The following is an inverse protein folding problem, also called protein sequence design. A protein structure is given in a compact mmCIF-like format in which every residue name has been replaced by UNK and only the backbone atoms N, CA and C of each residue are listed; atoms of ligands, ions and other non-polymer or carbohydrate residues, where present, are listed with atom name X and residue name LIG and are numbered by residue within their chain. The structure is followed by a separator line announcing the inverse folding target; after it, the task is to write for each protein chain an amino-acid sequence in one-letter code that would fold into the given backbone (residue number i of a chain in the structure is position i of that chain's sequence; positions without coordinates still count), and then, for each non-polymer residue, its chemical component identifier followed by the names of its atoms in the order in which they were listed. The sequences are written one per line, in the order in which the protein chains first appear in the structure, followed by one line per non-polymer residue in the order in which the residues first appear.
data_IF_524125286590
#
_entry.id   IF_524125286590
#
_cell.length_a   1.000
_cell.length_b   1.000
_cell.length_c   1.000
_cell.angle_alpha   90.00
_cell.angle_beta   90.00
_cell.angle_gamma   90.00
#
_symmetry.space_group_name_H-M   'P 1'
#
loop_
_entity.id
_entity.type
_entity.pdbx_description
1 polymer ?
#
# COMPACT_ATOMS: atom_id res chain seq x y z
N UNK A 1 24.46 -28.01 -11.45
CA UNK A 1 23.56 -29.02 -12.45
C UNK A 1 22.05 -29.11 -11.75
N UNK A 2 20.92 -29.58 -12.37
CA UNK A 2 19.78 -30.40 -11.55
C UNK A 2 20.36 -31.47 -10.91
N UNK A 3 21.14 -32.76 -11.23
CA UNK A 3 21.79 -33.81 -10.74
C UNK A 3 21.95 -33.50 -8.75
N UNK A 4 22.94 -32.70 -9.07
CA UNK A 4 23.86 -31.84 -7.38
C UNK A 4 22.41 -31.06 -6.53
N UNK A 5 21.44 -29.98 -7.64
CA UNK A 5 20.37 -29.14 -6.75
C UNK A 5 19.93 -30.61 -5.74
N UNK A 6 19.33 -31.83 -6.95
CA UNK A 6 18.27 -32.55 -6.44
C UNK A 6 18.92 -33.42 -4.69
N UNK A 7 20.46 -33.45 -4.82
CA UNK A 7 21.54 -34.17 -4.12
C UNK A 7 21.24 -32.79 -2.69
N UNK A 8 21.38 -31.62 -2.66
CA UNK A 8 21.61 -30.69 -2.13
C UNK A 8 19.79 -30.10 -1.61
N UNK A 9 18.81 -30.15 -2.26
CA UNK A 9 18.00 -30.38 -1.33
C UNK A 9 17.22 -30.88 -0.50
N UNK A 10 17.30 -32.10 -0.83
CA UNK A 10 17.06 -33.62 -0.24
C UNK A 10 18.07 -33.58 1.28
N UNK A 11 19.20 -33.30 0.65
CA UNK A 11 20.37 -33.05 2.33
C UNK A 11 19.46 -31.93 3.09
N UNK A 12 19.19 -30.47 2.65
CA UNK A 12 19.10 -29.39 3.08
C UNK A 12 16.89 -30.03 4.30
N UNK A 13 16.39 -30.98 3.13
CA UNK A 13 15.44 -31.13 4.27
C UNK A 13 15.62 -32.48 5.22
N UNK A 14 16.61 -32.66 5.43
CA UNK A 14 17.34 -34.06 6.10
C UNK A 14 16.67 -35.52 5.94
N UNK A 15 16.39 -35.55 4.51
CA UNK A 15 15.37 -36.92 3.92
C UNK A 15 16.80 -38.09 3.48
N UNK A 16 16.39 -39.13 3.53
CA UNK A 16 17.19 -40.05 2.69
C UNK A 16 16.75 -40.12 1.34
N UNK A 17 17.46 -40.83 0.39
CA UNK A 17 17.33 -41.01 -1.34
C UNK A 17 15.70 -41.84 -1.41
N UNK A 18 15.72 -43.22 -0.04
CA UNK A 18 14.87 -43.50 0.01
C UNK A 18 13.36 -42.77 0.39
N UNK A 19 13.34 -42.04 1.20
CA UNK A 19 12.29 -41.38 1.49
C UNK A 19 11.71 -40.47 -0.11
N UNK A 20 12.62 -39.70 -0.68
CA UNK A 20 12.73 -39.31 -1.62
C UNK A 20 11.61 -39.61 -2.53
N UNK A 21 12.67 -41.11 -2.96
CA UNK A 21 11.88 -41.76 -3.97
C UNK A 21 10.53 -42.49 -3.78
N UNK A 22 10.37 -42.75 -2.20
CA UNK A 22 8.82 -42.78 -2.01
C UNK A 22 7.51 -41.94 -2.32
N UNK A 23 8.51 -40.57 -1.82
CA UNK A 23 6.78 -39.22 -2.21
C UNK A 23 7.21 -39.15 -3.32
N UNK A 24 8.11 -39.40 -4.43
CA UNK A 24 7.59 -39.23 -5.92
C UNK A 24 7.16 -40.40 -6.80
N UNK A 25 6.95 -41.43 -5.73
CA UNK A 25 6.68 -42.88 -6.73
C UNK A 25 7.62 -43.24 -7.55
N UNK A 26 8.64 -43.10 -7.40
CA UNK A 26 9.58 -43.83 -8.07
C UNK A 26 10.71 -44.64 -7.39
N UNK A 27 11.86 -45.25 -7.86
CA UNK A 27 12.85 -46.41 -7.16
C UNK A 27 13.31 -45.40 -6.47
N UNK A 28 14.29 -46.40 -5.12
CA UNK A 28 15.42 -45.69 -4.63
C UNK A 28 16.71 -45.46 -5.69
N UNK A 29 16.64 -46.81 -6.49
CA UNK A 29 17.70 -46.31 -7.40
C UNK A 29 17.56 -45.45 -8.78
N UNK A 30 16.08 -44.93 -9.10
CA UNK A 30 16.31 -44.07 -9.88
C UNK A 30 16.80 -42.30 -8.74
N UNK A 31 16.62 -42.15 -8.06
CA UNK A 31 17.14 -41.37 -7.18
C UNK A 31 18.46 -41.18 -7.19
N UNK A 32 19.53 -42.21 -6.93
CA UNK A 32 20.52 -42.58 -6.85
C UNK A 32 21.27 -42.45 -7.85
N UNK A 33 20.82 -42.57 -9.29
CA UNK A 33 21.15 -42.51 -10.57
C UNK A 33 21.25 -40.90 -11.26
N UNK A 34 19.88 -40.66 -10.36
CA UNK A 34 19.71 -38.50 -10.66
C UNK A 34 21.15 -38.22 -9.89
N UNK A 35 21.13 -38.06 -8.85
CA UNK A 35 22.40 -37.51 -7.95
C UNK A 35 23.49 -38.07 -8.34
N UNK A 36 23.82 -39.33 -9.34
CA UNK A 36 25.18 -39.41 -9.03
C UNK A 36 25.39 -39.10 -10.74
N UNK A 37 24.83 -38.12 -11.31
CA UNK A 37 24.71 -37.88 -12.59
C UNK A 37 24.95 -38.93 -13.99
N UNK A 38 24.45 -40.10 -13.65
CA UNK A 38 24.21 -40.98 -14.61
C UNK A 38 22.82 -41.35 -15.19
N UNK A 39 21.87 -40.18 -14.88
CA UNK A 39 21.16 -40.04 -15.88
C UNK A 39 20.13 -39.04 -14.76
N UNK A 40 18.60 -38.29 -15.96
CA UNK A 40 17.95 -37.00 -15.14
C UNK A 40 17.07 -37.56 -15.00
N UNK A 41 15.99 -37.00 -14.05
CA UNK A 41 14.61 -37.50 -13.96
C UNK A 41 13.89 -37.07 -15.24
N UNK A 42 13.08 -38.12 -15.38
CA UNK A 42 11.92 -37.39 -16.62
C UNK A 42 11.52 -36.51 -16.03
N UNK A 43 11.38 -35.55 -18.00
CA UNK A 43 10.76 -34.23 -18.11
C UNK A 43 9.09 -34.09 -16.87
N UNK A 44 8.54 -35.18 -17.34
CA UNK A 44 6.89 -35.57 -16.33
C UNK A 44 6.87 -35.31 -14.62
N UNK A 45 8.66 -35.37 -14.58
CA UNK A 45 8.61 -35.58 -12.76
C UNK A 45 8.99 -34.18 -12.04
N UNK A 46 9.76 -33.38 -13.24
CA UNK A 46 10.33 -32.02 -12.70
C UNK A 46 9.12 -31.19 -12.05
N UNK A 47 8.53 -31.04 -12.46
CA UNK A 47 7.21 -30.15 -11.62
C UNK A 47 6.89 -31.02 -10.19
N UNK A 48 6.74 -32.37 -10.13
CA UNK A 48 6.55 -32.88 -8.99
C UNK A 48 7.87 -33.05 -7.87
N UNK A 49 9.21 -32.95 -8.56
CA UNK A 49 10.37 -32.63 -7.72
C UNK A 49 10.39 -31.23 -7.19
N UNK A 50 10.13 -30.50 -8.05
CA UNK A 50 9.96 -29.05 -7.73
C UNK A 50 8.89 -28.90 -6.57
N UNK A 51 7.61 -29.29 -6.90
CA UNK A 51 6.66 -29.20 -5.69
C UNK A 51 7.04 -29.96 -4.40
N UNK A 52 7.50 -30.66 -4.42
CA UNK A 52 8.01 -31.79 -3.00
C UNK A 52 9.01 -30.95 -1.86
N UNK A 53 9.86 -30.06 -3.08
CA UNK A 53 10.97 -29.45 -2.42
C UNK A 53 10.75 -27.61 -2.18
N UNK A 54 9.52 -27.40 -2.64
CA UNK A 54 8.78 -25.88 -2.69
C UNK A 54 9.81 -24.66 -3.36
N UNK A 55 10.18 -25.30 -4.49
CA UNK A 55 11.17 -24.54 -5.24
C UNK A 55 10.42 -24.35 -6.80
N UNK A 56 10.99 -23.24 -7.03
CA UNK A 56 10.69 -23.32 -8.98
C UNK A 56 11.62 -24.55 -9.61
N UNK A 57 10.69 -24.90 -11.25
CA UNK A 57 11.31 -25.82 -11.90
C UNK A 57 12.65 -25.00 -12.56
N UNK A 58 12.99 -23.83 -12.70
CA UNK A 58 14.02 -22.95 -12.88
C UNK A 58 15.17 -22.84 -11.76
N UNK A 59 14.97 -22.69 -10.44
CA UNK A 59 15.78 -23.44 -9.23
C UNK A 59 16.53 -24.41 -9.53
N UNK A 60 15.25 -25.65 -9.22
CA UNK A 60 15.66 -27.00 -9.77
C UNK A 60 17.11 -27.18 -11.08
N UNK A 61 16.99 -26.57 -12.20
CA UNK A 61 17.71 -26.51 -13.29
C UNK A 61 19.01 -25.98 -12.63
N UNK A 62 19.07 -24.89 -11.67
CA UNK A 62 20.71 -24.52 -11.02
C UNK A 62 20.29 -22.98 -11.79
N UNK A 63 19.35 -22.86 -12.23
CA UNK A 63 19.02 -20.98 -12.34
C UNK A 63 18.44 -20.78 -11.09
N UNK A 64 19.31 -20.26 -10.61
CA UNK A 64 19.49 -19.65 -9.41
C UNK A 64 18.25 -18.58 -9.54
N UNK A 65 17.06 -18.32 -9.36
CA UNK A 65 16.57 -17.04 -9.65
C UNK A 65 17.25 -15.99 -8.28
N UNK A 66 18.35 -15.14 -9.23
CA UNK A 66 19.23 -14.73 -8.31
C UNK A 66 17.97 -13.73 -7.54
N UNK A 67 18.45 -13.62 -5.79
CA UNK A 67 17.25 -12.78 -4.49
C UNK A 67 17.23 -11.50 -5.84
N UNK A 68 15.66 -11.28 -6.08
CA UNK A 68 15.59 -10.59 -6.81
C UNK A 68 15.97 -9.23 -6.77
N UNK A 69 16.78 -8.55 -7.59
CA UNK A 69 17.33 -7.19 -7.35
C UNK A 69 16.33 -6.44 -6.76
N UNK A 70 16.64 -5.24 -6.19
CA UNK A 70 15.35 -4.61 -5.85
C UNK A 70 14.29 -3.45 -7.20
N UNK A 71 15.21 -3.84 -8.21
CA UNK A 71 15.08 -3.32 -9.15
C UNK A 71 14.14 -4.21 -10.43
N UNK A 72 14.08 -5.99 -9.89
CA UNK A 72 12.97 -6.68 -10.78
C UNK A 72 12.19 -6.43 -10.29
N UNK A 73 12.00 -6.36 -8.48
CA UNK A 73 10.38 -6.01 -8.24
C UNK A 73 9.49 -5.11 -8.66
N UNK A 74 10.27 -3.58 -8.96
CA UNK A 74 9.49 -2.86 -9.71
C UNK A 74 9.49 -2.85 -11.27
N UNK A 75 10.52 -3.80 -11.90
CA UNK A 75 10.02 -4.23 -13.15
C UNK A 75 8.50 -4.84 -13.01
N UNK A 76 8.21 -5.99 -12.28
CA UNK A 76 7.29 -6.80 -11.89
C UNK A 76 6.19 -5.74 -11.79
N UNK A 77 6.05 -5.15 -10.98
CA UNK A 77 4.99 -4.13 -10.75
C UNK A 77 4.33 -3.37 -11.70
N UNK A 78 5.31 -2.73 -12.62
CA UNK A 78 5.21 -1.76 -13.97
C UNK A 78 4.99 -2.93 -14.85
N UNK A 79 5.02 -4.22 -14.92
CA UNK A 79 4.64 -5.02 -15.96
C UNK A 79 3.23 -5.48 -15.83
N UNK A 80 2.61 -5.84 -14.45
CA UNK A 80 2.09 -5.94 -14.00
C UNK A 80 0.65 -5.49 -13.82
N UNK A 81 0.53 -3.92 -13.62
CA UNK A 81 0.51 -2.54 -13.67
C UNK A 81 -0.25 -2.32 -15.15
N UNK A 82 0.98 -2.12 -16.13
CA UNK A 82 0.37 -2.34 -17.39
C UNK A 82 -0.39 -3.12 -18.44
N UNK A 83 -0.23 -4.41 -17.34
CA UNK A 83 -0.62 -5.77 -18.47
C UNK A 83 -2.65 -5.70 -17.98
N UNK A 84 -2.82 -4.86 -16.58
CA UNK A 84 -4.43 -4.34 -16.27
C UNK A 84 -5.40 -3.65 -16.88
N UNK A 85 -6.30 -3.47 -17.00
CA UNK A 85 -7.21 -2.52 -17.79
C UNK A 85 -8.05 -1.56 -16.69
N UNK A 86 -8.60 -0.58 -17.51
CA UNK A 86 -9.51 0.56 -16.57
C UNK A 86 -9.25 0.41 -14.91
N UNK A 87 -10.17 0.13 -14.30
CA UNK A 87 -10.32 -0.04 -12.56
C UNK A 87 -9.80 -1.07 -12.23
N UNK A 88 -9.05 -1.89 -12.60
CA UNK A 88 -8.27 -3.46 -11.93
C UNK A 88 -6.66 -2.70 -11.62
N UNK A 89 -6.17 -1.85 -12.73
CA UNK A 89 -5.12 -1.22 -12.51
C UNK A 89 -4.98 -0.15 -10.96
N UNK A 90 -6.22 0.55 -11.25
CA UNK A 90 -5.99 1.73 -10.29
C UNK A 90 -6.35 1.21 -8.80
N UNK A 91 -6.79 -0.53 -8.61
CA UNK A 91 -7.57 -1.04 -7.27
C UNK A 91 -6.53 -1.35 -7.22
N UNK A 92 -5.51 -2.49 -8.26
CA UNK A 92 -4.04 -2.62 -7.76
C UNK A 92 -3.14 -1.96 -7.19
N UNK A 93 -2.77 -0.58 -7.79
CA UNK A 93 -1.85 0.10 -7.73
C UNK A 93 -2.29 1.19 -5.79
N UNK A 94 -3.29 0.99 -5.50
CA UNK A 94 -3.67 1.22 -4.82
C UNK A 94 -3.47 0.43 -3.48
N UNK A 95 -3.79 -0.66 -3.64
CA UNK A 95 -3.41 -2.25 -2.52
C UNK A 95 -2.04 -2.04 -2.69
N UNK A 96 -1.06 -2.16 -3.58
CA UNK A 96 0.17 -1.51 -3.97
C UNK A 96 0.97 -0.50 -2.82
N UNK A 97 0.00 0.14 -3.26
CA UNK A 97 0.59 1.54 -1.86
C UNK A 97 0.30 1.18 -0.62
N UNK A 98 -0.83 0.62 0.06
CA UNK A 98 -1.45 0.56 1.25
C UNK A 98 -0.24 -0.61 1.81
N UNK A 99 0.07 -1.70 1.38
CA UNK A 99 1.05 -3.05 1.59
C UNK A 99 2.47 -2.35 1.69
N UNK A 100 2.96 -0.95 0.80
CA UNK A 100 4.10 -0.95 0.65
C UNK A 100 4.43 0.27 2.07
N UNK A 101 3.20 0.71 2.64
CA UNK A 101 3.45 1.50 3.73
C UNK A 101 3.81 -0.01 5.08
N UNK A 102 2.22 -0.53 5.19
CA UNK A 102 2.22 -1.50 5.96
C UNK A 102 3.68 -2.36 6.67
N UNK A 103 4.07 -3.18 5.26
CA UNK A 103 5.76 -3.69 5.40
C UNK A 103 6.21 -2.61 6.05
N UNK A 104 6.78 -1.32 5.57
CA UNK A 104 8.03 -0.39 6.21
C UNK A 104 7.23 -0.26 7.34
N UNK A 105 6.41 0.17 7.77
CA UNK A 105 5.73 0.08 9.72
C UNK A 105 5.91 -1.34 10.21
N UNK A 106 5.76 -2.78 9.47
CA UNK A 106 6.13 -3.76 10.07
C UNK A 106 7.76 -3.70 10.41
N UNK A 107 8.42 -3.38 9.33
CA UNK A 107 10.02 -3.71 9.79
C UNK A 107 10.12 -2.72 10.55
N UNK A 108 9.88 -1.41 10.72
CA UNK A 108 10.34 -0.84 11.82
C UNK A 108 9.52 -1.47 13.51
N UNK A 109 8.79 -1.51 14.06
CA UNK A 109 7.62 -2.07 14.67
C UNK A 109 8.25 -4.15 14.99
N UNK A 110 8.84 -4.39 14.29
CA UNK A 110 9.57 -5.67 14.25
C UNK A 110 10.92 -5.62 15.44
N UNK A 111 10.64 -6.04 16.54
CA UNK A 111 11.19 -6.16 17.75
C UNK A 111 11.20 -7.63 18.19
N UNK A 112 12.19 -8.17 18.82
CA UNK A 112 12.17 -9.25 19.59
C UNK A 112 11.03 -9.73 20.63
N UNK A 113 9.49 -10.18 19.36
CA UNK A 113 8.34 -10.59 20.00
C UNK A 113 7.08 -9.69 19.38
N UNK A 114 7.44 -9.27 18.58
CA UNK A 114 6.37 -8.63 17.29
C UNK A 114 6.36 -9.04 16.15
N UNK A 115 5.68 -10.03 15.53
CA UNK A 115 5.60 -10.20 14.49
C UNK A 115 5.69 -9.08 13.09
N UNK A 116 4.78 -7.87 13.59
CA UNK A 116 4.32 -7.18 12.52
C UNK A 116 2.78 -6.92 12.38
N UNK A 117 2.77 -6.78 11.10
CA UNK A 117 1.37 -6.87 10.83
C UNK A 117 0.85 -7.75 9.50
N UNK A 118 0.24 -8.67 9.58
CA UNK A 118 -0.19 -9.83 8.82
C UNK A 118 -0.51 -8.81 7.51
N UNK A 119 0.25 -9.02 6.57
CA UNK A 119 0.12 -8.23 5.34
C UNK A 119 -1.23 -8.05 4.37
N UNK A 120 -1.90 -9.48 4.55
CA UNK A 120 -3.28 -9.64 3.92
C UNK A 120 -4.21 -8.91 4.62
N UNK A 121 -4.47 -8.87 6.20
CA UNK A 121 -5.02 -8.15 6.88
C UNK A 121 -5.14 -6.77 6.90
N UNK A 122 -3.96 -6.36 6.48
CA UNK A 122 -3.29 -5.06 6.79
C UNK A 122 -4.21 -4.13 5.23
N UNK A 123 -4.17 -5.05 4.45
CA UNK A 123 -4.94 -4.67 2.83
C UNK A 123 -6.09 -4.53 3.46
N UNK A 124 -7.01 -5.77 3.70
CA UNK A 124 -8.33 -5.43 3.85
C UNK A 124 -8.42 -4.71 4.98
N UNK A 125 -7.51 -3.63 5.78
CA UNK A 125 -8.21 -2.93 6.60
C UNK A 125 -8.20 -1.66 5.90
N UNK A 126 -6.77 -1.55 5.13
CA UNK A 126 -6.73 -0.26 4.57
C UNK A 126 -7.99 -0.09 3.45
N UNK A 127 -8.05 -1.01 2.42
CA UNK A 127 -9.33 -0.87 2.01
C UNK A 127 -10.41 -0.65 2.05
N UNK A 128 -11.09 -1.23 3.20
CA UNK A 128 -12.12 -0.47 4.01
C UNK A 128 -11.70 0.72 4.59
N UNK A 129 -10.71 1.34 4.62
CA UNK A 129 -10.49 2.88 5.35
C UNK A 129 -10.20 3.08 6.87
N UNK A 130 -10.53 1.63 7.18
CA UNK A 130 -9.97 1.56 8.89
C UNK A 130 -8.45 1.57 9.37
N UNK A 131 -7.83 1.84 8.60
CA UNK A 131 -6.22 1.85 9.09
C UNK A 131 -6.47 2.94 9.71
N UNK A 132 -5.63 2.64 10.81
CA UNK A 132 -5.36 4.26 12.10
C UNK A 132 -4.57 4.91 11.67
N UNK A 133 -4.16 6.02 12.35
CA UNK A 133 -2.96 6.56 11.50
C UNK A 133 -1.35 5.76 12.63
N UNK A 134 -0.77 5.83 11.05
CA UNK A 134 0.67 5.26 10.72
C UNK A 134 1.69 6.33 10.31
N UNK A 135 3.45 6.30 10.65
CA UNK A 135 4.40 6.84 10.09
C UNK A 135 5.11 5.98 9.92
N UNK A 136 6.17 6.27 8.65
CA UNK A 136 7.90 5.88 9.01
C UNK A 136 7.94 6.97 8.67
N UNK A 137 9.30 7.14 9.15
CA UNK A 137 10.41 8.22 8.96
C UNK A 137 11.78 7.73 9.14
N UNK A 138 12.46 7.83 7.68
CA UNK A 138 13.65 7.41 7.50
C UNK A 138 14.82 8.61 6.85
N UNK A 139 15.69 8.43 6.79
CA UNK A 139 16.34 9.51 6.02
C UNK A 139 16.01 9.09 3.92
N UNK A 140 16.05 8.03 3.76
CA UNK A 140 15.56 7.67 2.59
C UNK A 140 14.48 8.09 2.10
N UNK A 141 13.58 7.80 2.69
CA UNK A 141 11.69 7.81 2.95
C UNK A 141 10.91 7.86 4.03
N UNK A 142 10.01 9.01 3.94
CA UNK A 142 8.82 8.94 4.78
C UNK A 142 7.55 8.95 4.46
N UNK A 143 6.75 8.35 5.20
CA UNK A 143 5.32 8.07 4.74
C UNK A 143 4.38 7.91 5.95
N UNK A 144 3.36 8.48 5.39
CA UNK A 144 2.15 8.59 6.62
C UNK A 144 0.71 7.58 5.76
N UNK A 145 -0.23 7.19 6.60
CA UNK A 145 -0.87 6.54 6.08
C UNK A 145 -2.28 6.52 7.22
N UNK A 146 -3.74 6.96 6.60
CA UNK A 146 -4.39 7.22 7.60
C UNK A 146 -6.14 7.08 6.77
N UNK A 147 -6.41 6.05 7.18
CA UNK A 147 -7.79 5.39 6.62
C UNK A 147 -7.47 4.78 5.06
N UNK A 148 -8.05 5.32 4.46
CA UNK A 148 -7.65 5.03 2.64
C UNK A 148 -6.64 5.98 1.96
N UNK A 149 -6.05 6.92 2.74
CA UNK A 149 -4.84 7.23 2.23
C UNK A 149 -3.58 7.47 2.82
N UNK A 150 -2.97 7.08 1.39
CA UNK A 150 -1.01 7.02 2.23
C UNK A 150 -0.04 7.97 1.14
N UNK A 151 0.83 8.67 1.77
CA UNK A 151 1.10 9.36 0.85
C UNK A 151 3.21 8.73 1.25
N UNK A 152 3.60 8.85 0.17
CA UNK A 152 4.99 9.07 0.37
C UNK A 152 6.01 9.66 -0.16
N UNK A 153 7.26 10.31 0.81
CA UNK A 153 8.26 11.24 0.19
C UNK A 153 9.96 10.53 0.36
N UNK A 154 10.23 11.06 -0.93
CA UNK A 154 11.63 10.36 -1.02
C UNK A 154 12.89 11.80 -0.16
N UNK A 155 12.03 11.86 0.61
CA UNK A 155 12.85 13.50 1.51
C UNK A 155 13.96 13.96 0.76
N UNK A 156 14.28 13.90 -0.69
CA UNK A 156 15.14 14.56 -1.35
C UNK A 156 15.47 16.66 -1.28
N UNK A 157 14.03 16.94 -1.29
CA UNK A 157 13.85 17.83 -1.36
C UNK A 157 13.39 18.38 0.32
N UNK A 158 14.41 19.86 0.86
CA UNK A 158 14.95 19.66 2.05
C UNK A 158 13.30 20.43 3.52
N UNK A 159 12.38 20.09 2.74
CA UNK A 159 11.17 20.43 3.62
C UNK A 159 10.21 19.25 4.28
N UNK A 160 10.47 18.15 4.15
CA UNK A 160 9.70 17.16 4.71
C UNK A 160 10.61 16.37 5.99
N UNK A 161 9.60 16.45 7.37
CA UNK A 161 9.73 15.66 8.39
C UNK A 161 8.23 15.11 8.34
N UNK A 162 8.44 14.01 9.09
CA UNK A 162 7.56 13.40 9.33
C UNK A 162 6.14 13.94 9.95
N UNK A 163 5.96 14.59 10.84
CA UNK A 163 4.64 15.85 11.54
C UNK A 163 4.57 16.22 9.90
N UNK A 164 5.16 16.49 9.45
CA UNK A 164 4.31 17.39 8.08
C UNK A 164 3.74 16.63 6.92
N UNK A 165 4.25 15.54 6.43
CA UNK A 165 3.39 14.01 5.91
C UNK A 165 1.83 13.83 6.86
N UNK A 166 2.42 13.16 8.03
CA UNK A 166 1.35 13.06 8.88
C UNK A 166 0.44 14.09 8.78
N UNK A 167 0.57 15.38 8.84
CA UNK A 167 -0.74 16.73 8.66
C UNK A 167 -0.88 16.50 7.32
N UNK A 168 -0.16 16.49 6.23
CA UNK A 168 -0.79 16.43 5.38
C UNK A 168 -1.86 15.35 4.59
N UNK A 169 -1.61 13.55 5.08
CA UNK A 169 -2.29 13.02 5.03
C UNK A 169 -3.81 12.85 5.90
N UNK A 170 -3.81 13.67 7.34
CA UNK A 170 -4.62 14.36 7.59
C UNK A 170 -5.72 15.10 6.95
N UNK A 171 -4.94 15.84 6.34
CA UNK A 171 -5.55 17.22 5.39
C UNK A 171 -6.35 16.62 4.46
N UNK A 172 -5.59 15.48 3.27
CA UNK A 172 -6.02 14.87 2.27
C UNK A 172 -7.47 13.92 2.48
N UNK A 173 -7.06 13.17 3.55
CA UNK A 173 -8.30 12.45 4.02
C UNK A 173 -9.58 13.04 4.54
N UNK A 174 -9.71 14.25 5.03
CA UNK A 174 -10.53 15.15 5.34
C UNK A 174 -11.16 15.54 3.31
N UNK A 175 -10.21 15.66 2.51
CA UNK A 175 -10.86 16.26 1.27
C UNK A 175 -10.85 15.44 0.00
N UNK A 176 -10.91 13.60 0.83
CA UNK A 176 -11.16 12.77 -0.04
C UNK A 176 -13.26 12.40 0.29
N UNK A 177 -13.46 13.27 1.02
CA UNK A 177 -14.97 13.21 1.10
C UNK A 177 -15.67 14.26 0.53
N UNK A 178 -16.73 14.10 -0.43
CA UNK A 178 -16.73 14.96 -1.36
C UNK A 178 -18.49 16.22 -0.39
N UNK A 179 -19.12 15.57 0.56
CA UNK A 179 -19.77 16.53 1.16
C UNK A 179 -18.91 17.69 2.09
N UNK A 180 -17.10 17.17 2.24
CA UNK A 180 -16.61 17.70 3.38
C UNK A 180 -15.76 18.93 2.00
N UNK A 181 -15.50 18.66 0.84
CA UNK A 181 -14.89 19.20 -0.34
C UNK A 181 -16.45 20.37 -0.24
N UNK A 182 -17.54 20.12 -1.17
CA UNK A 182 -18.76 21.11 -1.14
C UNK A 182 -18.69 22.32 0.03
N UNK A 183 -19.02 21.78 0.70
CA UNK A 183 -19.33 22.32 2.22
C UNK A 183 -18.07 23.55 2.09
N UNK A 184 -16.48 23.06 2.00
CA UNK A 184 -15.71 23.86 2.55
C UNK A 184 -15.35 24.74 1.01
N UNK A 185 -15.59 24.46 -0.26
CA UNK A 185 -15.30 25.37 -1.42
C UNK A 185 -16.67 26.28 -1.13
N UNK A 186 -17.98 26.28 -0.75
CA UNK A 186 -19.19 26.25 -0.59
C UNK A 186 -18.82 27.61 0.50
N UNK A 187 -18.30 27.70 2.12
CA UNK A 187 -17.82 28.35 2.86
C UNK A 187 -16.81 29.12 2.44
N UNK A 188 -15.41 29.04 1.65
CA UNK A 188 -14.58 29.53 1.62
C UNK A 188 -15.01 30.62 -0.07
N UNK A 189 -16.08 30.23 -1.09
CA UNK A 189 -16.47 31.27 -1.73
C UNK A 189 -17.25 32.31 -1.12
N UNK A 190 -17.73 31.59 -0.38
CA UNK A 190 -19.12 33.20 0.70
C UNK A 190 -17.87 33.61 1.66
N UNK A 191 -17.15 33.73 2.26
CA UNK A 191 -16.18 34.33 2.82
C UNK A 191 -14.83 34.91 2.16
N UNK A 192 -14.69 34.65 1.04
CA UNK A 192 -13.28 34.72 0.86
C UNK A 192 -13.05 36.20 0.00
N UNK A 193 -14.10 37.33 -0.31
CA UNK A 193 -14.17 38.43 -0.30
C UNK A 193 -13.58 39.49 0.98
N UNK A 194 -13.50 39.12 2.21
CA UNK A 194 -13.36 39.81 3.26
C UNK A 194 -12.71 38.87 4.30
N UNK A 195 -11.92 39.31 5.11
CA UNK A 195 -11.50 38.72 6.98
C UNK A 195 -12.64 38.97 7.92
N UNK A 196 -13.48 40.00 7.55
CA UNK A 196 -14.66 39.62 8.39
C UNK A 196 -15.76 38.94 8.20
N UNK A 197 -15.74 38.77 6.84
CA UNK A 197 -16.99 37.93 6.45
C UNK A 197 -17.18 36.09 6.62
N UNK A 198 -18.06 36.29 7.19
CA UNK A 198 -18.51 34.66 7.59
C UNK A 198 -19.90 34.40 7.23
N UNK A 199 -20.60 32.86 6.91
CA UNK A 199 -21.44 33.11 6.28
C UNK A 199 -22.29 31.53 7.32
N UNK A 200 -23.51 31.33 6.88
CA UNK A 200 -24.79 30.53 8.01
C UNK A 200 -24.81 29.26 7.04
N UNK A 201 -25.45 28.13 8.15
CA UNK A 201 -25.22 26.60 7.04
C UNK A 201 -26.04 27.20 6.45
N UNK A 202 -27.44 27.43 6.14
CA UNK A 202 -28.04 27.60 5.22
C UNK A 202 -27.74 28.06 3.89
N UNK A 203 -26.78 29.10 3.85
CA UNK A 203 -26.11 29.96 2.75
C UNK A 203 -25.34 28.46 2.16
N UNK A 204 -24.43 28.03 3.08
CA UNK A 204 -23.57 27.37 2.83
C UNK A 204 -24.30 25.71 2.20
N UNK A 205 -25.46 25.44 2.40
CA UNK A 205 -26.35 24.38 2.44
C UNK A 205 -27.13 24.57 0.58
N UNK A 206 -27.31 25.82 0.66
CA UNK A 206 -27.70 26.45 -0.85
C UNK A 206 -26.66 26.28 -2.13
N UNK A 207 -25.48 27.24 -1.54
CA UNK A 207 -24.34 26.80 -2.51
C UNK A 207 -23.54 25.32 -2.57
N UNK A 208 -23.62 24.68 -1.46
CA UNK A 208 -23.00 23.06 -1.65
C UNK A 208 -23.88 22.66 -2.56
N UNK A 209 -25.24 22.71 -2.68
CA UNK A 209 -26.37 21.56 -3.25
C UNK A 209 -26.79 20.35 -2.02
N UNK A 210 -26.06 20.34 -0.57
CA UNK A 210 -26.38 19.52 0.61
C UNK A 210 -27.27 20.04 1.27
N UNK A 211 -28.04 19.05 1.96
CA UNK A 211 -29.27 19.74 2.99
C UNK A 211 -28.19 19.97 4.03
N UNK A 212 -28.87 21.09 5.64
CA UNK A 212 -28.17 21.11 6.32
C UNK A 212 -28.07 20.71 7.38
N UNK A 213 -28.57 19.56 7.55
CA UNK A 213 -27.82 18.41 8.55
C UNK A 213 -26.63 17.82 8.05
N UNK A 214 -26.54 17.78 6.44
CA UNK A 214 -25.10 16.63 6.43
C UNK A 214 -24.08 18.14 5.79
N UNK A 215 -24.19 19.40 5.58
CA UNK A 215 -23.72 20.72 6.61
C UNK A 215 -22.93 20.63 7.20
N UNK A 216 -24.09 20.49 8.63
CA UNK A 216 -23.79 20.43 9.77
C UNK A 216 -22.52 19.12 10.41
N UNK A 217 -22.55 18.36 10.01
CA UNK A 217 -21.85 16.97 9.80
C UNK A 217 -20.54 17.30 9.52
N UNK A 218 -20.69 17.66 8.12
CA UNK A 218 -19.00 18.19 7.05
C UNK A 218 -18.67 19.20 7.95
N UNK A 219 -19.62 19.96 8.49
CA UNK A 219 -18.58 21.25 9.38
C UNK A 219 -18.02 20.83 10.59
N UNK A 220 -18.11 19.43 11.05
CA UNK A 220 -17.84 18.84 12.42
C UNK A 220 -16.49 18.26 12.27
N UNK A 221 -15.90 17.38 10.85
CA UNK A 221 -15.30 17.05 10.76
C UNK A 221 -14.38 17.93 10.18
N UNK A 222 -14.40 19.03 9.42
CA UNK A 222 -14.28 20.24 9.22
C UNK A 222 -13.42 21.33 10.66
N UNK A 223 -13.84 21.05 11.41
CA UNK A 223 -13.53 21.90 12.74
C UNK A 223 -11.97 22.66 12.63
N UNK A 224 -10.60 21.71 12.30
CA UNK A 224 -9.85 22.71 12.27
C UNK A 224 -9.24 23.49 11.48
N UNK A 225 -10.37 23.76 10.37
CA UNK A 225 -10.10 24.29 8.69
C UNK A 225 -11.13 25.92 9.05
N UNK A 226 -12.01 25.69 9.76
CA UNK A 226 -13.51 26.58 10.26
C UNK A 226 -13.11 27.70 11.63
N UNK A 227 -13.57 28.89 11.42
CA UNK A 227 -13.43 29.53 11.67
C UNK A 227 -14.88 29.73 12.30
N UNK A 228 -15.41 29.77 13.67
CA UNK A 228 -16.89 29.96 14.12
C UNK A 228 -17.10 31.18 14.81
N UNK A 229 -17.82 31.97 14.36
CA UNK A 229 -18.18 32.82 15.14
C UNK A 229 -19.72 33.56 15.47
N UNK A 230 -20.38 32.79 16.52
CA UNK A 230 -21.87 32.65 17.20
C UNK A 230 -22.25 31.33 15.94
N UNK A 231 -23.10 31.61 14.92
CA UNK A 231 -23.42 30.77 14.08
C UNK A 231 -23.64 30.82 12.70
N UNK A 232 -22.34 31.58 12.61
CA UNK A 232 -21.26 32.01 11.51
C UNK A 232 -20.10 31.38 11.26
N UNK A 233 -19.58 30.63 10.22
CA UNK A 233 -18.44 29.89 9.85
C UNK A 233 -17.95 30.60 9.16
N UNK A 234 -16.44 30.61 8.60
CA UNK A 234 -15.89 30.74 7.57
C UNK A 234 -14.71 29.60 7.53
N UNK A 235 -13.50 29.43 6.00
CA UNK A 235 -12.34 28.85 6.51
C UNK A 235 -11.33 30.12 7.04
N UNK A 236 -10.35 29.53 8.14
CA UNK A 236 -9.72 30.02 8.41
C UNK A 236 -8.76 30.61 7.87
N UNK A 237 -8.18 32.22 7.87
CA UNK A 237 -6.79 32.48 6.83
C UNK A 237 -6.09 31.85 6.74
N UNK A 238 -5.34 31.10 7.79
CA UNK A 238 -3.99 30.87 7.35
C UNK A 238 -4.31 29.07 7.02
N UNK A 239 -5.56 28.54 6.68
CA UNK A 239 -5.70 27.86 5.78
C UNK A 239 -6.63 27.66 4.62
N UNK A 240 -6.96 29.29 4.15
CA UNK A 240 -7.81 30.05 2.97
C UNK A 240 -6.95 28.88 1.34
N UNK A 241 -5.71 29.03 1.17
CA UNK A 241 -4.42 28.73 0.85
C UNK A 241 -4.98 27.39 -0.24
N UNK A 242 -5.69 26.64 1.43
CA UNK A 242 -5.79 24.52 0.42
C UNK A 242 -6.87 24.73 -0.40
N UNK A 243 -8.12 25.24 0.01
CA UNK A 243 -9.24 25.03 -1.08
C UNK A 243 -9.15 25.66 -2.73
N UNK A 244 -8.27 26.40 -2.94
CA UNK A 244 -7.97 26.91 -4.62
C UNK A 244 -6.86 25.61 -5.02
N UNK A 245 -5.80 25.28 -3.63
CA UNK A 245 -5.22 24.11 -4.01
C UNK A 245 -5.90 22.82 -4.65
N UNK A 246 -6.87 22.42 -4.34
CA UNK A 246 -7.66 21.66 -4.45
C UNK A 246 -8.45 21.54 -5.01
N UNK A 247 -8.89 22.37 -5.94
CA UNK A 247 -9.84 23.11 -6.89
C UNK A 247 -9.03 22.60 -8.44
N UNK A 248 -7.22 22.76 -8.14
CA UNK A 248 -6.43 22.08 -9.21
C UNK A 248 -6.52 21.01 -9.24
N UNK A 249 -6.62 20.39 -8.18
CA UNK A 249 -6.79 18.33 -8.41
C UNK A 249 -8.04 18.27 -8.78
N UNK A 250 -9.23 18.84 -8.28
CA UNK A 250 -11.04 18.09 -8.89
C UNK A 250 -10.85 18.46 -10.21
N UNK A 251 -9.98 19.47 -10.99
CA UNK A 251 -9.92 20.36 -12.49
C UNK A 251 -9.38 19.36 -13.27
N UNK A 252 -9.05 18.34 -13.23
CA UNK A 252 -8.03 17.11 -14.07
C UNK A 252 -9.75 15.48 -13.85
#
# INVERSE_FOLDING_TARGET
MINEKIAELRKRKNITQEELARALGVTNQAVSKWESSQCCPDISLIPEIADYFGVTTDELFGHDVKEDEPADAVVAVRKTLGALSGKEAYECALKLAFVTHASLISRLMADEGNPGFDPESAIDHAERGEWGMSSVGTPEISTAMNGGTVIFSDNRSRFTCDSQIKDAARILRLFADEDALRVMAAAFNLTCGSDDSFTGIGEISEKSGLGEEAVTMALEKLDAFIERKTDKVRVRGDKALIVPLLSLVAAL
#
